data_IF_754232551472
#
_entry.id   IF_754232551472
#
_cell.length_a   1.000
_cell.length_b   1.000
_cell.length_c   1.000
_cell.angle_alpha   90.00
_cell.angle_beta   90.00
_cell.angle_gamma   90.00
#
_symmetry.space_group_name_H-M   'P 1'
#
loop_
_entity.id
_entity.type
_entity.pdbx_description
1 polymer ?
#
# COMPACT_ATOMS: atom_id res chain seq x y z
N UNK A 1 4.57 -4.25 20.71
CA UNK A 1 3.40 -4.90 21.35
C UNK A 1 2.20 -5.86 20.93
N UNK A 2 2.13 -5.33 19.39
CA UNK A 2 1.25 -6.79 18.65
C UNK A 2 2.18 -7.92 18.22
N UNK A 3 3.22 -7.83 17.65
CA UNK A 3 3.90 -8.67 17.04
C UNK A 3 4.60 -9.89 18.26
N UNK A 4 5.01 -9.40 19.59
CA UNK A 4 4.76 -10.46 20.39
C UNK A 4 4.02 -11.44 20.49
N UNK A 5 2.34 -11.05 20.37
CA UNK A 5 1.20 -11.74 20.55
C UNK A 5 1.06 -12.17 19.03
N UNK A 6 2.56 -12.39 17.71
CA UNK A 6 2.32 -13.03 16.60
C UNK A 6 1.10 -12.34 15.50
N UNK A 7 0.89 -10.94 16.04
CA UNK A 7 -0.11 -10.39 14.92
C UNK A 7 0.80 -10.05 13.69
N UNK A 8 0.56 -9.83 12.61
CA UNK A 8 0.94 -9.47 11.48
C UNK A 8 0.54 -7.80 11.53
N UNK A 9 1.21 -6.84 10.47
CA UNK A 9 1.03 -5.36 10.56
C UNK A 9 0.57 -5.25 9.34
N UNK A 10 -0.43 -4.60 8.72
CA UNK A 10 -0.70 -4.09 7.95
C UNK A 10 -1.58 -3.13 7.66
N UNK A 11 -0.98 -1.72 6.99
CA UNK A 11 -0.98 -0.45 7.10
C UNK A 11 -1.30 -0.19 5.79
N UNK A 12 -2.22 1.12 5.58
CA UNK A 12 -2.54 1.93 4.44
C UNK A 12 -1.96 3.39 4.17
N UNK A 13 -1.11 3.73 3.28
CA UNK A 13 -0.89 4.95 2.83
C UNK A 13 -1.42 5.58 1.89
N UNK A 14 -2.10 6.61 2.30
CA UNK A 14 -3.03 7.55 0.90
C UNK A 14 -1.74 8.53 0.77
N UNK A 15 -1.51 8.69 -0.50
CA UNK A 15 -1.08 9.54 -1.20
C UNK A 15 -1.61 10.98 -2.17
N UNK A 16 -1.67 11.68 -2.43
CA UNK A 16 -2.02 12.93 -2.67
C UNK A 16 -3.04 14.33 -1.81
N UNK A 17 -2.33 13.86 -0.46
CA UNK A 17 -2.66 15.08 0.27
C UNK A 17 -2.41 16.51 -0.23
N UNK A 18 -3.18 18.02 -0.42
CA UNK A 18 -2.57 18.71 -0.69
C UNK A 18 -1.40 19.64 -1.08
N UNK A 19 -0.73 19.52 0.15
CA UNK A 19 1.07 19.37 0.35
C UNK A 19 1.80 18.74 -0.28
N UNK A 20 1.51 17.23 -0.61
CA UNK A 20 2.52 16.21 -1.39
C UNK A 20 3.15 16.30 -1.85
N UNK A 21 4.03 16.16 -2.17
CA UNK A 21 5.15 16.00 -3.40
C UNK A 21 5.64 14.77 -3.32
N UNK A 22 5.96 14.62 -5.14
CA UNK A 22 7.15 13.36 -5.04
C UNK A 22 8.09 13.11 -4.08
N UNK A 23 8.70 14.37 -3.76
CA UNK A 23 9.71 13.88 -2.37
C UNK A 23 9.20 13.80 -1.76
N UNK A 24 8.39 14.57 -0.66
CA UNK A 24 7.88 14.41 0.73
C UNK A 24 7.39 12.62 0.41
N UNK A 25 6.50 11.97 -0.46
CA UNK A 25 6.16 10.74 -0.44
C UNK A 25 7.16 9.65 -0.40
N UNK A 26 8.21 9.98 -1.34
CA UNK A 26 9.30 8.63 -1.75
C UNK A 26 9.90 9.01 -0.18
N UNK A 27 10.03 10.17 0.45
CA UNK A 27 11.02 10.25 1.52
C UNK A 27 9.97 9.18 3.32
N UNK A 28 8.49 9.41 2.63
CA UNK A 28 7.71 9.13 3.67
C UNK A 28 8.16 8.00 3.67
N UNK A 29 7.94 7.14 2.60
CA UNK A 29 7.99 5.62 2.27
C UNK A 29 9.60 4.74 2.97
N UNK A 30 10.55 5.70 2.73
CA UNK A 30 11.94 5.48 3.10
C UNK A 30 11.63 5.59 4.76
N UNK A 31 11.17 6.34 5.21
CA UNK A 31 11.20 6.34 6.86
C UNK A 31 10.12 5.40 7.04
N UNK A 32 8.97 4.78 6.67
CA UNK A 32 7.88 4.04 7.09
C UNK A 32 8.82 2.77 6.79
N UNK A 33 10.04 2.66 5.76
CA UNK A 33 11.27 1.06 5.46
C UNK A 33 12.13 1.03 6.77
N UNK A 34 12.79 1.92 7.34
CA UNK A 34 13.15 2.53 8.27
C UNK A 34 12.64 1.75 10.02
N UNK A 35 11.80 2.87 9.84
CA UNK A 35 11.01 3.33 11.41
C UNK A 35 9.82 2.63 12.13
N UNK A 36 9.26 1.91 10.82
CA UNK A 36 7.90 1.39 11.17
C UNK A 36 7.99 -0.30 10.96
N UNK A 37 7.78 -0.90 12.28
CA UNK A 37 7.57 -2.27 11.99
C UNK A 37 6.22 -2.52 10.99
N UNK A 38 6.26 -2.64 10.14
CA UNK A 38 4.86 -2.42 9.32
C UNK A 38 5.40 -4.07 8.58
N UNK A 39 4.67 -4.50 7.99
CA UNK A 39 5.12 -5.94 7.42
C UNK A 39 4.31 -5.74 5.87
N UNK A 40 3.28 -5.08 5.88
CA UNK A 40 2.34 -4.90 4.89
C UNK A 40 1.84 -3.87 4.30
N UNK A 41 2.23 -2.83 3.26
CA UNK A 41 2.01 -1.86 3.07
C UNK A 41 0.99 -1.63 1.49
N UNK A 42 0.07 -0.66 1.99
CA UNK A 42 -1.16 -0.91 0.98
C UNK A 42 -0.53 0.70 0.24
N UNK A 43 -1.16 1.31 -0.89
CA UNK A 43 -1.34 2.29 -1.40
C UNK A 43 -2.31 2.75 -2.09
N UNK A 44 -2.70 3.92 -1.69
CA UNK A 44 -3.80 4.56 -2.15
C UNK A 44 -3.43 5.96 -2.55
N UNK A 45 -4.55 6.49 -3.68
CA UNK A 45 -5.18 7.93 -4.01
C UNK A 45 -5.81 8.35 -2.84
N UNK A 46 -5.56 9.26 -2.91
CA UNK A 46 -6.57 10.51 -1.92
C UNK A 46 -7.61 10.80 -3.21
N UNK A 47 -8.90 9.70 -2.69
CA UNK A 47 -9.75 9.89 -4.03
C UNK A 47 -10.91 10.51 -3.33
N UNK A 48 -11.59 11.56 -3.63
CA UNK A 48 -12.70 12.30 -3.25
C UNK A 48 -14.44 11.06 -3.88
N UNK A 49 -14.42 10.08 -3.07
CA UNK A 49 -15.41 9.23 -3.11
C UNK A 49 -16.46 10.10 -2.73
N UNK A 50 -17.48 9.78 -4.47
CA UNK A 50 -18.86 10.47 -4.40
C UNK A 50 -19.63 10.69 -2.68
N UNK A 51 -20.15 11.54 -2.21
CA UNK A 51 -21.11 11.71 -1.14
C UNK A 51 -19.83 12.29 0.05
N UNK A 52 -18.32 11.58 -0.22
CA UNK A 52 -17.54 12.12 0.72
C UNK A 52 -17.65 14.24 1.05
N UNK A 53 -16.71 14.04 2.26
CA UNK A 53 -16.94 15.61 2.13
C UNK A 53 -16.02 15.96 1.39
N UNK A 54 -14.59 15.94 1.00
CA UNK A 54 -13.45 16.11 -0.01
C UNK A 54 -14.40 16.26 -1.35
N UNK A 55 -15.18 15.11 -1.81
CA UNK A 55 -15.96 15.32 -2.82
C UNK A 55 -17.09 16.72 -3.09
N UNK A 56 -17.90 16.94 -1.77
CA UNK A 56 -18.44 18.05 -1.67
C UNK A 56 -17.83 19.22 -1.86
N UNK A 57 -16.74 19.07 -1.30
CA UNK A 57 -15.75 20.57 -1.42
C UNK A 57 -15.42 21.05 -2.77
N UNK A 58 -14.64 20.20 -3.66
CA UNK A 58 -14.47 20.24 -4.48
C UNK A 58 -15.55 20.03 -5.76
N UNK A 59 -16.38 19.62 -5.45
CA UNK A 59 -18.06 19.87 -6.55
C UNK A 59 -18.40 21.31 -6.31
N UNK A 60 -18.59 22.13 -4.94
CA UNK A 60 -18.63 22.74 -5.02
C UNK A 60 -17.48 24.04 -4.94
N UNK A 61 -16.58 23.88 -5.32
CA UNK A 61 -15.63 24.70 -5.68
C UNK A 61 -15.10 24.55 -7.48
N UNK A 62 -15.71 24.04 -8.10
CA UNK A 62 -15.84 23.73 -9.53
C UNK A 62 -14.37 23.19 -10.18
N UNK A 63 -13.51 22.61 -9.07
CA UNK A 63 -12.53 21.55 -9.05
C UNK A 63 -12.84 20.12 -10.18
N UNK A 64 -11.94 20.40 -11.60
CA UNK A 64 -12.03 19.31 -12.40
C UNK A 64 -12.29 17.93 -11.52
N UNK A 65 -13.34 17.48 -11.98
CA UNK A 65 -13.02 15.87 -11.50
C UNK A 65 -12.89 14.96 -12.54
N UNK A 66 -12.79 13.45 -12.77
CA UNK A 66 -12.99 12.86 -13.89
C UNK A 66 -14.56 12.24 -13.84
N UNK A 67 -15.18 12.43 -15.12
CA UNK A 67 -16.35 12.13 -15.29
C UNK A 67 -16.56 10.60 -15.10
N UNK A 68 -15.71 9.48 -14.91
CA UNK A 68 -15.90 8.44 -15.20
C UNK A 68 -15.82 7.69 -14.14
N UNK A 69 -16.95 7.31 -13.49
CA UNK A 69 -17.07 7.15 -12.19
C UNK A 69 -16.71 5.62 -11.90
N UNK A 70 -15.96 4.95 -12.83
CA UNK A 70 -14.85 3.23 -12.41
C UNK A 70 -14.00 3.77 -12.22
N UNK A 71 -13.14 5.03 -12.12
CA UNK A 71 -12.05 5.69 -12.07
C UNK A 71 -12.28 6.17 -9.96
N UNK A 72 -13.02 6.08 -9.60
CA UNK A 72 -12.83 6.60 -8.29
C UNK A 72 -13.01 4.96 -7.51
N UNK A 73 -11.92 4.36 -7.61
CA UNK A 73 -11.52 3.19 -7.24
C UNK A 73 -10.05 3.23 -6.22
N UNK A 74 -9.92 4.29 -5.84
CA UNK A 74 -8.93 4.80 -4.88
C UNK A 74 -7.69 4.03 -5.27
N UNK A 75 -7.05 3.93 -6.81
CA UNK A 75 -5.90 3.32 -7.55
C UNK A 75 -5.70 4.47 -8.90
N UNK A 76 -6.78 5.31 -9.12
CA UNK A 76 -6.47 6.07 -10.13
C UNK A 76 -6.62 7.52 -9.88
N UNK A 77 -5.90 8.41 -10.02
CA UNK A 77 -6.47 9.97 -9.77
C UNK A 77 -7.26 10.47 -10.69
N UNK A 78 -8.49 10.57 -9.85
CA UNK A 78 -9.43 10.83 -10.39
C UNK A 78 -9.87 12.76 -10.12
N UNK A 79 -8.97 13.58 -9.48
CA UNK A 79 -9.21 14.64 -8.91
C UNK A 79 -7.75 15.47 -9.29
N UNK A 80 -7.88 17.07 -9.98
CA UNK A 80 -6.26 17.67 -10.04
C UNK A 80 -5.77 17.91 -8.52
N UNK A 81 -4.73 17.80 -8.52
CA UNK A 81 -3.92 17.96 -7.49
C UNK A 81 -2.94 19.30 -7.33
N UNK A 82 -3.31 20.04 -6.58
CA UNK A 82 -2.54 21.11 -6.49
C UNK A 82 -0.95 21.45 -6.75
N UNK A 83 -0.46 20.65 -6.75
CA UNK A 83 1.01 20.78 -7.31
C UNK A 83 1.50 19.74 -8.28
N UNK A 84 1.28 18.65 -8.32
CA UNK A 84 1.70 17.41 -8.97
C UNK A 84 0.77 17.80 -10.00
N UNK A 85 1.39 17.08 -11.52
CA UNK A 85 0.39 16.83 -12.16
C UNK A 85 -0.27 15.27 -12.60
N UNK A 86 -1.19 15.11 -13.17
CA UNK A 86 -1.76 13.70 -12.67
C UNK A 86 -0.39 12.50 -13.67
N UNK A 87 0.19 12.73 -14.52
CA UNK A 87 0.74 11.90 -14.73
C UNK A 87 2.10 11.67 -13.97
N UNK A 88 2.13 12.76 -13.11
CA UNK A 88 3.21 12.53 -12.06
C UNK A 88 2.59 11.78 -11.14
N UNK A 89 1.71 12.42 -10.24
CA UNK A 89 0.92 11.59 -9.41
C UNK A 89 0.64 9.89 -9.84
N UNK A 90 0.05 9.51 -10.61
CA UNK A 90 0.31 8.35 -11.21
C UNK A 90 1.62 7.56 -11.21
N UNK A 91 2.69 8.19 -11.55
CA UNK A 91 4.37 7.69 -11.70
C UNK A 91 4.74 7.62 -10.28
N UNK A 92 3.80 8.25 -9.32
CA UNK A 92 4.61 8.64 -7.67
C UNK A 92 3.77 7.36 -6.91
N UNK A 93 2.69 7.25 -7.48
CA UNK A 93 2.11 5.89 -7.05
C UNK A 93 2.67 4.58 -7.40
N UNK A 94 2.58 4.55 -8.61
CA UNK A 94 3.52 3.22 -8.97
C UNK A 94 5.12 3.31 -8.62
N UNK A 95 5.65 4.42 -8.19
CA UNK A 95 6.71 3.95 -8.03
C UNK A 95 6.74 3.73 -6.56
N UNK A 96 5.48 4.05 -5.30
CA UNK A 96 5.83 3.52 -3.77
C UNK A 96 5.63 1.98 -3.89
N UNK A 97 5.13 1.27 -4.79
CA UNK A 97 4.78 0.09 -4.83
C UNK A 97 6.40 -0.99 -5.05
N UNK A 98 6.89 -0.04 -5.85
CA UNK A 98 8.30 -0.55 -6.64
C UNK A 98 9.58 -0.56 -5.37
N UNK A 99 8.74 0.70 -4.78
CA UNK A 99 10.39 1.38 -3.55
C UNK A 99 9.62 0.43 -2.31
N UNK A 100 8.98 0.28 -2.10
CA UNK A 100 8.37 -0.72 -0.85
C UNK A 100 9.13 -2.14 -1.01
N UNK A 101 8.46 -2.64 -2.12
CA UNK A 101 8.53 -4.37 -2.39
C UNK A 101 9.83 -4.65 -3.15
N UNK A 102 10.60 -3.64 -2.52
CA UNK A 102 12.11 -3.98 -3.27
C UNK A 102 12.69 -5.62 -2.55
N UNK A 103 13.96 -6.47 -3.29
CA UNK A 103 13.95 -7.75 -2.83
C UNK A 103 14.76 -7.53 -1.18
N UNK A 104 15.40 -6.09 -1.19
CA UNK A 104 16.24 -5.85 0.13
C UNK A 104 14.95 -5.35 1.43
N UNK A 105 13.83 -4.87 1.09
CA UNK A 105 13.31 -4.69 2.30
C UNK A 105 12.47 -5.70 2.39
N UNK A 106 11.73 -6.71 1.38
CA UNK A 106 11.35 -7.78 1.51
C UNK A 106 12.28 -8.81 2.50
N UNK A 107 13.27 -9.00 2.25
CA UNK A 107 14.28 -9.56 3.54
C UNK A 107 14.85 -8.61 4.41
N UNK A 108 14.63 -7.41 4.77
CA UNK A 108 14.15 -6.30 6.40
C UNK A 108 13.11 -6.92 6.76
N UNK A 109 11.86 -7.21 6.21
CA UNK A 109 10.53 -7.36 6.77
C UNK A 109 10.53 -9.07 7.06
N UNK A 110 11.59 -9.82 6.27
CA UNK A 110 11.67 -11.47 6.63
C UNK A 110 12.30 -11.15 8.28
N UNK A 111 13.34 -10.90 7.79
CA UNK A 111 14.56 -10.81 9.41
C UNK A 111 13.81 -10.19 10.48
N UNK A 112 12.90 -8.96 10.60
CA UNK A 112 12.54 -8.59 11.41
C UNK A 112 11.00 -9.56 12.04
N UNK A 113 10.52 -10.49 11.31
CA UNK A 113 9.29 -11.57 11.47
C UNK A 113 10.01 -12.47 12.53
N UNK A 114 11.68 -13.35 11.94
CA UNK A 114 12.26 -13.92 12.26
C UNK A 114 12.42 -13.56 13.94
N UNK A 115 12.55 -12.49 13.85
CA UNK A 115 13.28 -12.30 15.28
C UNK A 115 12.39 -12.02 16.45
N UNK A 116 11.03 -11.47 15.77
CA UNK A 116 9.69 -11.13 16.46
C UNK A 116 9.13 -12.99 16.43
N UNK A 117 9.42 -13.96 16.09
CA UNK A 117 8.80 -15.15 16.57
C UNK A 117 7.49 -15.13 15.34
N UNK A 118 7.70 -14.41 14.29
CA UNK A 118 5.95 -14.61 13.82
C UNK A 118 6.87 -15.47 12.29
N UNK A 119 5.19 -16.40 12.09
CA UNK A 119 5.73 -17.27 11.22
C UNK A 119 5.81 -16.84 9.64
N UNK A 120 6.77 -16.82 8.78
CA UNK A 120 7.18 -15.97 7.98
C UNK A 120 6.86 -16.59 6.64
N UNK A 121 5.76 -17.55 6.69
CA UNK A 121 5.06 -17.97 5.70
C UNK A 121 4.13 -16.93 5.06
N UNK A 122 3.21 -16.37 6.70
CA UNK A 122 2.22 -15.36 6.90
C UNK A 122 2.61 -14.13 6.54
N UNK A 123 3.86 -13.72 6.34
CA UNK A 123 4.76 -12.44 5.95
C UNK A 123 4.78 -12.37 4.56
N UNK A 124 5.57 -13.97 3.77
CA UNK A 124 5.92 -13.75 2.75
C UNK A 124 4.84 -13.84 1.80
N UNK A 125 4.09 -14.74 1.87
CA UNK A 125 2.36 -14.74 0.95
C UNK A 125 2.10 -13.55 1.08
N UNK A 126 1.39 -12.71 1.59
CA UNK A 126 1.24 -11.35 1.34
C UNK A 126 1.76 -10.39 0.68
N UNK A 127 3.25 -10.92 0.82
CA UNK A 127 3.84 -9.45 0.52
C UNK A 127 4.27 -10.06 -1.12
N UNK A 128 4.24 -11.66 -1.56
CA UNK A 128 4.33 -11.97 -2.82
C UNK A 128 3.13 -11.34 -3.46
N UNK A 129 1.80 -11.60 -2.96
CA UNK A 129 0.45 -11.12 -3.78
C UNK A 129 -0.02 -9.52 -3.86
N UNK A 130 0.86 -9.00 -2.79
CA UNK A 130 1.02 -7.23 -2.94
C UNK A 130 1.67 -6.66 -3.74
N UNK A 131 3.31 -6.99 -3.90
CA UNK A 131 4.08 -6.58 -4.89
C UNK A 131 3.85 -7.19 -6.36
N UNK A 132 3.37 -8.79 -6.16
CA UNK A 132 3.02 -9.34 -7.21
C UNK A 132 1.73 -8.85 -7.97
N UNK A 133 0.81 -8.37 -8.05
CA UNK A 133 -0.55 -7.32 -8.09
C UNK A 133 -0.05 -6.65 -9.18
N UNK A 134 0.47 -5.44 -8.04
CA UNK A 134 0.91 -4.02 -8.45
C UNK A 134 1.87 -4.08 -9.65
N UNK A 135 2.85 -5.15 -9.72
CA UNK A 135 4.13 -5.23 -10.85
C UNK A 135 3.92 -5.82 -12.19
N UNK A 136 2.93 -7.04 -12.00
CA UNK A 136 3.01 -8.09 -13.23
C UNK A 136 1.26 -7.75 -13.60
N UNK A 137 0.38 -7.23 -13.11
CA UNK A 137 -0.71 -7.41 -13.42
C UNK A 137 -0.92 -5.94 -13.51
N UNK A 138 -0.88 -4.74 -12.47
CA UNK A 138 -0.72 -3.48 -12.84
C UNK A 138 -2.31 -3.46 -11.54
N UNK A 139 -2.63 -4.05 -11.16
CA UNK A 139 -3.95 -3.74 -10.45
C UNK A 139 -3.47 -3.74 -8.96
N UNK A 140 -4.32 -2.56 -7.60
CA UNK A 140 -4.33 -3.18 -6.38
C UNK A 140 -4.06 -4.58 -5.82
N UNK A 141 -3.76 -4.57 -4.45
CA UNK A 141 -3.76 -6.30 -4.55
C UNK A 141 -5.52 -6.88 -3.67
N UNK A 142 -5.88 -5.94 -3.46
CA UNK A 142 -7.47 -6.07 -2.72
C UNK A 142 -8.10 -6.37 -4.00
N UNK A 143 -7.89 -6.30 -5.43
CA UNK A 143 -8.40 -6.69 -6.36
C UNK A 143 -7.81 -7.70 -6.76
N UNK A 144 -6.72 -8.33 -6.57
CA UNK A 144 -6.00 -9.45 -7.18
C UNK A 144 -7.24 -11.04 -6.69
N UNK A 145 -7.12 -12.10 -7.93
CA UNK A 145 -6.92 -12.86 -7.87
C UNK A 145 -6.59 -13.80 -8.38
N UNK A 146 -6.59 -15.57 -7.91
CA UNK A 146 -5.54 -16.41 -8.58
C UNK A 146 -5.15 -16.32 -9.64
N UNK A 147 -6.19 -16.64 -10.47
CA UNK A 147 -6.59 -16.41 -12.25
C UNK A 147 -7.87 -15.27 -12.70
N UNK A 148 -7.30 -13.81 -12.91
CA UNK A 148 -8.29 -13.09 -14.06
C UNK A 148 -8.97 -13.65 -14.92
N UNK A 149 -9.98 -13.66 -14.97
CA UNK A 149 -11.12 -14.62 -15.62
C UNK A 149 -11.60 -12.91 -16.83
N UNK A 150 -10.41 -13.11 -18.26
CA UNK A 150 -10.67 -12.16 -19.43
C UNK A 150 -11.87 -12.72 -20.21
N UNK A 151 -12.85 -12.55 -20.48
CA UNK A 151 -14.16 -12.73 -21.66
C UNK A 151 -14.60 -11.94 -22.55
N UNK A 152 -13.94 -12.17 -23.71
CA UNK A 152 -13.90 -11.68 -25.17
C UNK A 152 -15.18 -10.49 -25.09
N UNK A 153 -15.98 -10.85 -25.02
CA UNK A 153 -17.20 -10.39 -25.16
C UNK A 153 -18.11 -8.84 -23.83
N UNK A 154 -17.11 -9.67 -22.71
CA UNK A 154 -17.10 -8.32 -21.37
C UNK A 154 -16.16 -6.89 -21.73
N UNK A 155 -17.03 -6.23 -22.66
CA UNK A 155 -16.24 -5.26 -22.75
C UNK A 155 -17.09 -3.89 -22.20
N UNK A 156 -16.24 -2.44 -22.04
CA UNK A 156 -16.83 -1.34 -21.22
C UNK A 156 -17.85 -0.77 -22.79
N UNK A 157 -19.25 -0.87 -21.98
CA UNK A 157 -20.20 0.40 -23.21
C UNK A 157 -19.22 1.34 -24.24
N UNK A 158 -19.68 1.31 -25.26
CA UNK A 158 -19.03 1.78 -26.52
C UNK A 158 -17.80 0.94 -26.87
N UNK A 159 -17.37 0.15 -26.48
CA UNK A 159 -16.38 -0.45 -27.19
C UNK A 159 -16.46 -1.92 -27.57
N UNK A 160 -15.67 -2.27 -28.71
CA UNK A 160 -16.08 -2.89 -30.14
C UNK A 160 -15.47 -4.18 -29.59
N UNK A 161 -16.31 -5.94 -29.92
CA UNK A 161 -15.93 -6.83 -29.08
C UNK A 161 -14.56 -7.51 -30.09
N UNK A 162 -13.93 -7.60 -29.93
CA UNK A 162 -12.55 -8.18 -29.98
C UNK A 162 -12.69 -9.74 -31.14
N UNK A 163 -12.16 -9.41 -31.93
CA UNK A 163 -12.40 -10.67 -33.33
C UNK A 163 -11.71 -12.11 -32.45
N UNK A 164 -12.42 -12.87 -32.54
CA UNK A 164 -11.94 -14.06 -31.61
C UNK A 164 -10.45 -14.48 -32.04
N UNK A 165 -10.30 -14.74 -33.28
CA UNK A 165 -8.60 -14.93 -34.07
C UNK A 165 -7.48 -14.18 -33.50
N UNK A 166 -7.62 -12.68 -32.92
CA UNK A 166 -7.44 -11.89 -32.42
C UNK A 166 -6.79 -11.81 -30.80
N UNK A 167 -8.23 -12.73 -30.44
CA UNK A 167 -8.54 -12.45 -28.80
C UNK A 167 -7.90 -13.60 -28.67
N UNK A 168 -8.20 -14.96 -28.81
CA UNK A 168 -7.49 -15.76 -28.27
C UNK A 168 -5.96 -16.41 -28.18
N UNK A 169 -5.11 -15.93 -29.03
CA UNK A 169 -3.88 -16.18 -29.25
C UNK A 169 -3.24 -14.92 -28.04
N UNK A 170 -3.68 -13.87 -28.20
CA UNK A 170 -3.31 -12.67 -26.78
C UNK A 170 -3.46 -13.14 -25.72
N UNK A 171 -4.40 -13.85 -25.65
CA UNK A 171 -5.15 -14.53 -24.10
C UNK A 171 -4.21 -15.19 -23.65
N UNK A 172 -3.90 -16.14 -25.10
CA UNK A 172 -2.92 -17.40 -24.19
C UNK A 172 -1.46 -16.59 -23.89
N UNK A 173 -0.91 -15.76 -24.73
CA UNK A 173 0.58 -15.19 -24.20
C UNK A 173 0.58 -14.48 -23.28
N UNK A 174 -0.64 -13.56 -22.98
CA UNK A 174 -1.02 -12.99 -22.07
C UNK A 174 -0.82 -13.84 -20.68
N UNK A 175 -2.07 -14.39 -20.54
CA UNK A 175 -1.94 -15.79 -19.31
C UNK A 175 -0.24 -16.13 -19.15
N UNK A 176 0.28 -16.70 -19.93
CA UNK A 176 1.65 -17.50 -20.27
C UNK A 176 2.49 -16.17 -19.43
N UNK A 177 2.45 -15.46 -19.82
CA UNK A 177 3.81 -14.26 -18.92
C UNK A 177 3.25 -13.65 -17.79
N UNK A 178 2.01 -13.50 -17.60
CA UNK A 178 1.23 -13.29 -16.41
C UNK A 178 1.89 -14.64 -15.43
N UNK A 179 1.93 -15.97 -15.77
CA UNK A 179 2.02 -16.94 -14.70
C UNK A 179 3.32 -17.05 -14.50
N UNK A 180 4.13 -16.57 -16.05
CA UNK A 180 5.64 -16.79 -15.69
C UNK A 180 6.16 -15.78 -14.44
N UNK A 181 5.36 -14.64 -14.77
CA UNK A 181 5.89 -13.71 -13.93
C UNK A 181 5.75 -14.04 -12.34
N UNK A 182 4.26 -14.79 -11.82
CA UNK A 182 4.45 -14.48 -10.79
C UNK A 182 5.28 -15.65 -10.63
N UNK A 183 5.11 -17.18 -11.42
CA UNK A 183 6.33 -18.13 -10.76
C UNK A 183 7.57 -17.77 -10.83
N UNK A 184 7.79 -16.61 -11.20
CA UNK A 184 9.90 -16.20 -10.94
C UNK A 184 9.45 -15.16 -9.56
N UNK A 185 8.78 -14.37 -9.78
CA UNK A 185 8.21 -13.62 -8.28
C UNK A 185 8.32 -14.61 -6.87
N UNK A 186 7.52 -15.38 -6.90
CA UNK A 186 7.47 -16.70 -5.97
C UNK A 186 8.70 -17.72 -5.88
N UNK A 187 9.16 -17.87 -7.16
CA UNK A 187 10.39 -18.52 -6.44
C UNK A 187 11.61 -17.62 -6.03
N UNK A 188 11.74 -16.51 -6.35
CA UNK A 188 12.81 -15.46 -5.67
C UNK A 188 11.94 -14.80 -4.04
N UNK A 189 10.93 -15.28 -3.64
CA UNK A 189 10.69 -14.45 -2.57
C UNK A 189 10.55 -15.58 -1.47
N UNK A 190 10.35 -17.07 -2.25
CA UNK A 190 10.70 -18.46 -1.13
C UNK A 190 12.14 -18.61 -1.35
N UNK A 191 13.06 -17.90 -2.04
CA UNK A 191 14.71 -18.15 -2.21
C UNK A 191 15.35 -16.87 -1.31
N UNK A 192 14.47 -15.90 -0.97
CA UNK A 192 15.05 -15.06 0.20
C UNK A 192 14.56 -15.26 1.41
N UNK A 193 13.46 -15.78 1.82
CA UNK A 193 12.78 -16.46 2.94
C UNK A 193 13.86 -17.66 3.42
N UNK A 194 14.29 -18.60 2.56
CA UNK A 194 15.26 -19.59 2.55
C UNK A 194 16.41 -18.76 3.28
N UNK A 195 16.78 -17.88 2.53
CA UNK A 195 18.20 -17.52 2.91
C UNK A 195 18.04 -16.62 4.38
N UNK A 196 17.15 -16.14 4.69
CA UNK A 196 16.66 -15.54 5.96
C UNK A 196 16.69 -16.41 6.84
N UNK A 197 15.93 -17.49 6.73
CA UNK A 197 15.91 -18.75 7.80
C UNK A 197 17.28 -19.65 8.03
N UNK A 198 18.36 -19.49 6.91
CA UNK A 198 19.62 -20.14 6.90
C UNK A 198 20.81 -19.20 7.90
N UNK A 199 20.61 -17.77 8.10
CA UNK A 199 20.82 -17.24 8.50
C UNK A 199 21.45 -17.58 10.25
N UNK A 200 22.94 -17.88 10.42
CA UNK A 200 23.25 -17.85 11.95
C UNK A 200 22.72 -16.49 12.79
N UNK A 201 21.94 -17.22 14.33
CA UNK A 201 21.53 -16.07 14.75
C UNK A 201 20.34 -14.90 14.53
N UNK A 202 19.63 -15.82 13.62
CA UNK A 202 18.39 -14.72 12.74
C UNK A 202 17.93 -13.91 13.91
N UNK A 203 17.61 -14.98 14.71
CA UNK A 203 16.83 -14.49 15.91
C UNK A 203 17.42 -13.52 16.89
N UNK A 204 18.72 -13.01 16.51
CA UNK A 204 19.30 -11.76 17.34
C UNK A 204 19.08 -10.67 16.73
N UNK A 205 18.27 -10.53 15.03
CA UNK A 205 18.13 -9.04 14.12
C UNK A 205 17.47 -8.12 15.01
N UNK A 206 18.46 -6.73 15.17
CA UNK A 206 17.69 -5.58 15.78
C UNK A 206 17.99 -4.74 14.58
N UNK A 207 17.18 -3.89 14.56
CA UNK A 207 17.05 -2.01 13.83
C UNK A 207 16.07 -1.37 14.19
N UNK A 208 16.85 -0.26 13.52
CA UNK A 208 15.77 1.15 14.51
C UNK A 208 14.01 0.52 14.29
N UNK A 209 13.13 0.07 13.55
CA UNK A 209 11.87 -0.64 13.40
C UNK A 209 11.24 -1.14 14.54
N UNK A 210 12.00 -2.01 15.20
CA UNK A 210 12.16 -2.92 16.32
C UNK A 210 12.76 -2.46 17.64
N UNK A 211 12.88 -1.17 17.49
CA UNK A 211 13.56 -0.77 18.84
C UNK A 211 12.28 -0.30 19.37
N UNK A 212 11.86 -0.59 21.08
CA UNK A 212 10.39 0.29 21.35
C UNK A 212 11.09 1.65 21.85
N UNK A 213 9.43 2.13 21.04
CA UNK A 213 9.39 3.62 21.47
C UNK A 213 9.41 4.09 22.62
N UNK A 214 10.36 5.47 22.86
CA UNK A 214 10.99 5.98 24.05
C UNK A 214 8.97 6.35 24.61
N UNK A 215 8.88 6.04 26.19
CA UNK A 215 7.93 5.96 26.79
C UNK A 215 7.16 7.58 26.41
N UNK A 216 7.94 8.46 26.11
CA UNK A 216 6.99 10.00 26.11
C UNK A 216 6.33 10.29 25.13
N UNK A 217 7.18 9.36 23.95
CA UNK A 217 6.44 9.95 22.24
C UNK A 217 5.19 9.68 22.23
N UNK A 218 4.88 8.17 22.49
CA UNK A 218 3.07 7.67 22.29
C UNK A 218 2.39 9.06 23.18
N UNK A 219 2.47 9.10 23.79
CA UNK A 219 1.71 10.10 25.16
C UNK A 219 1.83 11.59 24.66
N UNK A 220 2.43 11.90 24.12
CA UNK A 220 2.91 13.33 23.01
C UNK A 220 1.74 13.96 21.91
N UNK A 221 1.54 12.42 21.26
CA UNK A 221 1.13 12.47 19.91
C UNK A 221 -0.59 12.05 19.95
N UNK A 222 -0.80 11.52 21.27
CA UNK A 222 -2.37 11.40 21.38
C UNK A 222 -2.65 13.16 22.29
N UNK A 223 -1.86 13.55 23.33
CA UNK A 223 -2.39 14.91 23.63
C UNK A 223 -2.00 15.98 23.15
N UNK A 224 -1.00 16.09 21.73
CA UNK A 224 -1.31 17.35 20.91
C UNK A 224 -2.25 17.22 20.17
N UNK A 225 -2.88 15.72 19.39
CA UNK A 225 -4.31 16.04 18.51
C UNK A 225 -5.76 15.80 19.59
N UNK A 226 -5.43 15.71 20.98
CA UNK A 226 -6.67 15.48 21.76
C UNK A 226 -7.49 16.97 21.50
N UNK A 227 -6.94 17.50 20.89
CA UNK A 227 -8.06 19.25 21.01
C UNK A 227 -9.02 18.89 19.53
N UNK A 228 -7.87 18.58 18.71
CA UNK A 228 -8.42 18.57 16.95
C UNK A 228 -9.38 16.75 17.10
N UNK A 229 -9.54 15.99 17.98
CA UNK A 229 -10.82 14.79 18.13
C UNK A 229 -12.02 15.53 18.52
N UNK A 230 -13.23 15.35 17.62
CA UNK A 230 -14.71 15.73 17.83
C UNK A 230 -15.00 15.08 19.38
N UNK A 231 -15.58 15.84 20.38
CA UNK A 231 -16.09 14.93 21.32
C UNK A 231 -17.01 13.67 21.34
N UNK A 232 -16.49 12.52 20.93
CA UNK A 232 -17.15 11.13 20.30
C UNK A 232 -16.81 10.32 21.50
N UNK A 233 -17.58 9.32 21.99
CA UNK A 233 -17.39 8.24 22.38
C UNK A 233 -15.85 7.18 22.05
N UNK A 234 -15.20 7.36 23.50
CA UNK A 234 -13.59 6.81 23.12
C UNK A 234 -12.82 8.17 22.71
N UNK A 235 -13.41 9.60 23.08
CA UNK A 235 -11.95 10.84 22.91
C UNK A 235 -11.27 10.80 24.08
N UNK A 236 -9.56 10.94 23.95
CA UNK A 236 -8.94 10.98 24.92
C UNK A 236 -9.20 11.97 26.02
N UNK A 237 -8.93 11.90 27.21
CA UNK A 237 -8.84 12.54 28.26
C UNK A 237 -8.57 14.05 28.00
N UNK A 238 -9.09 15.07 27.97
CA UNK A 238 -8.09 16.09 28.01
C UNK A 238 -7.84 16.79 29.33
N UNK A 239 -6.17 16.50 29.06
CA UNK A 239 -5.75 17.43 30.32
C UNK A 239 -6.04 18.54 30.70
N UNK A 240 -6.89 19.29 31.33
CA UNK A 240 -6.92 21.05 31.21
C UNK A 240 -5.26 21.08 32.08
N UNK A 241 -5.24 22.48 31.18
CA UNK A 241 -4.18 22.91 31.97
C UNK A 241 -4.35 23.56 32.99
N UNK A 242 -3.47 23.46 34.33
CA UNK A 242 -3.62 23.78 35.78
C UNK A 242 -3.41 25.23 35.05
N UNK A 243 -4.40 26.46 35.17
CA UNK A 243 -4.05 28.11 35.58
C UNK A 243 -3.35 28.36 36.30
N UNK A 244 -1.88 28.47 35.92
CA UNK A 244 -1.19 29.16 37.02
C UNK A 244 -1.09 30.81 36.29
#
# INVERSE_FOLDING_TARGET
>A
KWRSHGALTCAGYILGFPGDTKQSILRDIAIIQRELPVDILEFFFLTPLPGSEDHKKLYTRGVPMDPDMNNYDLEHACTAHPIMSKATWEQVYRDAWKRYYTDEHVETVLRRGLASGLNLRKIIDPMTIFSGASRIEGVHPLQYGYVRRKVRSQRRHGMPVVNPIAFYPWRAFDFTVVALGWLRLFLRYRKIMKRVMATPDAQSYMDDALRPPAPETADHLVELYAQAIPHTHGAPVRKHAVAG
#
